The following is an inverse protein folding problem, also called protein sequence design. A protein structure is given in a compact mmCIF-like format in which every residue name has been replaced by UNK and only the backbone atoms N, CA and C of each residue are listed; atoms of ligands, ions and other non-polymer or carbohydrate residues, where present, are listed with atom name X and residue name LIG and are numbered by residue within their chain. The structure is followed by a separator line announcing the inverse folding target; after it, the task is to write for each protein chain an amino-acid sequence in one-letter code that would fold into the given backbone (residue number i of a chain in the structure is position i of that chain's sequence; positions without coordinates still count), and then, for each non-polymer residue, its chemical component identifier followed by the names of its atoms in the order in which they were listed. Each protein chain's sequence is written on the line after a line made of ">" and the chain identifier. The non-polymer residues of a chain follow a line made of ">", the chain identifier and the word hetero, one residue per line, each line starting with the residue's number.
data_IF_342791195898
#
_entry.id   IF_342791195898
#
_cell.length_a   1.000
_cell.length_b   1.000
_cell.length_c   1.000
_cell.angle_alpha   90.00
_cell.angle_beta   90.00
_cell.angle_gamma   90.00
#
_symmetry.space_group_name_H-M   'P 1'
#
loop_
_entity.id
_entity.type
_entity.pdbx_description
1 polymer ?
#
# COMPACT_ATOMS: atom_id res chain seq x y z
N UNK A 1 2.50 9.62 -29.24
CA UNK A 1 2.75 9.04 -28.43
C UNK A 1 2.16 9.92 -26.98
N UNK A 2 1.16 9.89 -26.69
CA UNK A 2 0.82 10.24 -25.12
C UNK A 2 1.05 10.40 -23.87
N UNK A 3 2.12 11.78 -23.23
CA UNK A 3 2.91 11.21 -22.49
C UNK A 3 2.19 10.78 -21.27
N UNK A 4 2.24 9.98 -20.14
CA UNK A 4 1.70 9.24 -19.22
C UNK A 4 1.77 10.17 -18.36
N UNK A 5 1.15 11.08 -17.82
CA UNK A 5 1.39 12.16 -16.97
C UNK A 5 1.49 11.44 -15.53
N UNK A 6 2.47 11.93 -15.12
CA UNK A 6 3.35 10.85 -13.71
C UNK A 6 2.61 11.55 -12.73
N UNK A 7 2.12 11.71 -11.34
CA UNK A 7 1.13 11.86 -10.49
C UNK A 7 2.41 11.89 -9.45
N UNK A 8 3.64 12.66 -9.66
CA UNK A 8 4.23 12.51 -8.24
C UNK A 8 3.57 12.54 -6.59
N UNK A 9 2.87 13.48 -6.78
CA UNK A 9 2.02 13.73 -5.40
C UNK A 9 1.03 12.48 -4.99
N UNK A 10 0.87 11.63 -6.09
CA UNK A 10 0.34 10.47 -5.98
C UNK A 10 1.27 9.49 -5.19
N UNK A 11 2.51 9.20 -5.55
CA UNK A 11 3.22 8.24 -5.24
C UNK A 11 4.25 8.55 -3.81
N UNK A 12 3.98 10.08 -3.38
CA UNK A 12 4.38 10.58 -2.37
C UNK A 12 3.60 10.16 -1.04
N UNK A 13 2.22 9.92 -1.32
CA UNK A 13 1.22 9.90 -0.10
C UNK A 13 0.86 8.46 -0.38
N UNK A 14 1.13 7.75 -1.13
CA UNK A 14 1.41 6.12 -0.95
C UNK A 14 2.68 5.96 -0.39
N UNK A 15 4.05 6.22 -0.51
CA UNK A 15 4.90 6.16 0.30
C UNK A 15 4.28 6.48 1.92
N UNK A 16 4.13 7.64 1.96
CA UNK A 16 3.71 8.24 3.47
C UNK A 16 2.91 7.71 4.28
N UNK A 17 1.91 7.23 3.21
CA UNK A 17 0.75 6.03 4.30
C UNK A 17 1.46 4.55 4.55
N UNK A 18 1.97 4.43 3.03
CA UNK A 18 2.85 3.15 3.67
C UNK A 18 4.12 3.05 5.17
N UNK A 19 4.29 4.13 5.37
CA UNK A 19 5.34 4.38 6.90
C UNK A 19 4.46 4.65 7.88
N UNK A 20 3.23 4.99 7.51
CA UNK A 20 1.97 5.25 8.64
C UNK A 20 1.89 3.31 9.17
N UNK A 21 1.52 2.52 8.18
CA UNK A 21 1.57 1.06 7.86
C UNK A 21 2.71 1.03 8.71
N UNK A 22 4.06 0.54 8.02
CA UNK A 22 4.91 0.38 9.10
C UNK A 22 5.08 1.02 10.10
N UNK A 23 5.09 1.87 10.48
CA UNK A 23 5.25 2.55 11.83
C UNK A 23 4.09 1.73 12.94
N UNK A 24 2.95 1.48 12.50
CA UNK A 24 2.15 0.59 13.04
C UNK A 24 2.37 -0.84 13.62
N UNK A 25 2.95 -1.30 12.57
CA UNK A 25 3.53 -2.84 12.71
C UNK A 25 4.68 -2.57 13.96
N UNK A 26 5.83 -1.88 13.73
CA UNK A 26 6.65 -2.02 14.66
C UNK A 26 5.82 -1.57 16.34
N UNK A 27 5.20 -0.73 16.17
CA UNK A 27 4.10 0.03 17.28
C UNK A 27 3.47 -1.83 18.13
N UNK A 28 2.84 -2.86 17.07
CA UNK A 28 1.97 -3.78 17.68
C UNK A 28 3.17 -5.22 17.40
N UNK A 29 4.29 -5.05 17.37
CA UNK A 29 5.12 -6.42 16.95
C UNK A 29 5.69 -6.77 18.57
N UNK A 30 5.48 -8.29 17.78
CA UNK A 30 5.79 -8.69 19.56
C UNK A 30 7.37 -9.30 19.69
N UNK A 31 7.61 -9.37 20.92
CA UNK A 31 9.29 -9.83 20.99
C UNK A 31 9.32 -11.34 20.75
N UNK A 32 8.68 -11.85 20.86
CA UNK A 32 9.06 -13.38 21.21
C UNK A 32 8.12 -14.23 19.51
N UNK A 33 7.51 -13.33 18.90
CA UNK A 33 7.16 -14.16 17.74
C UNK A 33 6.96 -12.92 16.57
N UNK A 34 6.83 -13.29 14.94
CA UNK A 34 6.19 -12.33 14.34
C UNK A 34 4.69 -12.31 14.41
N UNK A 35 4.22 -11.95 15.52
CA UNK A 35 2.44 -11.42 15.35
C UNK A 35 2.30 -9.96 16.14
N UNK A 36 0.76 -10.13 15.97
CA UNK A 36 0.56 -8.76 16.69
C UNK A 36 0.48 -8.96 18.30
N UNK A 37 1.17 -8.16 19.34
CA UNK A 37 1.32 -7.62 20.68
C UNK A 37 0.30 -6.76 21.18
N UNK A 38 -0.16 -6.92 22.76
CA UNK A 38 -0.47 -5.68 22.88
C UNK A 38 0.45 -5.55 24.51
N UNK A 39 0.08 -4.04 25.42
CA UNK A 39 0.81 -4.47 26.57
C UNK A 39 2.43 -4.54 26.66
N UNK A 40 2.67 -5.13 27.66
CA UNK A 40 4.31 -5.56 27.59
C UNK A 40 5.08 -6.16 27.11
N UNK A 41 4.19 -6.85 25.84
CA UNK A 41 4.95 -7.65 25.16
C UNK A 41 5.64 -7.15 24.32
N UNK A 42 5.07 -6.03 23.60
CA UNK A 42 5.16 -5.02 22.53
C UNK A 42 6.88 -4.92 22.42
N UNK A 43 7.87 -5.40 21.42
CA UNK A 43 8.86 -4.98 21.18
C UNK A 43 9.17 -3.47 21.06
N UNK A 44 8.56 -2.77 20.50
CA UNK A 44 8.90 -1.37 20.19
C UNK A 44 7.63 -0.31 21.28
N UNK A 45 7.79 -0.61 22.65
CA UNK A 45 6.83 -0.45 23.66
C UNK A 45 6.69 1.25 23.11
N UNK A 46 8.02 2.26 22.70
CA UNK A 46 7.92 3.91 22.65
C UNK A 46 7.66 4.12 21.79
N UNK A 47 7.10 3.44 20.37
CA UNK A 47 5.92 3.85 19.34
C UNK A 47 4.69 3.22 19.27
N UNK A 48 4.02 2.63 20.68
CA UNK A 48 2.86 2.76 21.03
C UNK A 48 1.97 3.82 21.14
N UNK A 49 2.16 4.51 20.81
CA UNK A 49 1.40 6.14 20.43
C UNK A 49 1.12 6.44 18.53
N UNK A 50 1.86 5.34 18.36
CA UNK A 50 1.29 5.10 16.87
C UNK A 50 0.63 3.89 16.45
N UNK A 51 0.25 2.98 17.94
CA UNK A 51 -0.47 1.83 17.43
C UNK A 51 -2.07 2.41 17.30
N UNK A 52 -2.41 2.09 15.77
CA UNK A 52 -4.24 2.48 15.81
C UNK A 52 -3.69 3.42 14.54
N UNK A 53 -2.72 4.21 14.21
CA UNK A 53 -2.44 4.98 13.05
C UNK A 53 -2.63 4.13 11.50
N UNK A 54 -1.83 2.71 12.25
CA UNK A 54 -1.71 1.37 10.82
C UNK A 54 -3.00 1.12 10.06
N UNK A 55 -4.06 1.48 11.13
CA UNK A 55 -5.69 1.40 10.19
C UNK A 55 -6.15 2.76 9.68
N UNK A 56 -5.76 3.69 9.72
CA UNK A 56 -5.69 5.04 8.82
C UNK A 56 -4.81 5.06 7.54
N UNK A 57 -3.50 4.30 8.10
CA UNK A 57 -2.48 4.17 6.84
C UNK A 57 -3.16 3.09 5.92
N UNK A 58 -3.41 2.28 6.29
CA UNK A 58 -4.14 1.06 5.35
C UNK A 58 -4.90 1.30 4.11
N UNK A 59 -6.00 2.24 5.12
CA UNK A 59 -7.20 2.54 4.27
C UNK A 59 -7.02 3.96 3.56
N UNK A 60 -5.51 4.69 3.47
CA UNK A 60 -5.32 5.68 2.73
C UNK A 60 -4.65 5.11 1.63
N UNK A 61 -4.12 4.07 2.03
CA UNK A 61 -3.02 3.42 1.09
C UNK A 61 -3.75 2.93 -0.44
N UNK A 62 -4.96 1.93 0.24
CA UNK A 62 -5.89 1.44 -0.79
C UNK A 62 -6.46 2.22 -1.36
N UNK A 63 -6.99 3.47 -1.02
CA UNK A 63 -8.11 4.29 -1.69
C UNK A 63 -7.42 4.82 -2.50
N UNK A 64 -5.70 5.23 -2.29
CA UNK A 64 -4.94 6.18 -3.19
C UNK A 64 -4.73 5.30 -4.50
N UNK A 65 -4.38 3.83 -4.24
CA UNK A 65 -4.23 2.75 -5.22
C UNK A 65 -5.55 2.90 -6.00
N UNK A 66 -6.22 2.70 -5.53
CA UNK A 66 -7.54 2.53 -6.44
C UNK A 66 -7.42 3.74 -7.35
N UNK A 67 -7.25 4.64 -7.15
CA UNK A 67 -7.25 5.86 -7.74
C UNK A 67 -6.31 5.57 -9.14
N UNK A 68 -5.13 5.33 -8.65
CA UNK A 68 -4.28 5.41 -9.77
C UNK A 68 -4.63 4.20 -10.63
N UNK A 69 -4.91 3.25 -9.66
CA UNK A 69 -5.08 1.95 -10.66
C UNK A 69 -6.21 2.07 -11.45
N UNK A 70 -7.61 3.17 -11.28
CA UNK A 70 -8.44 3.48 -12.21
C UNK A 70 -8.33 4.26 -13.26
N UNK A 71 -7.37 5.65 -12.61
CA UNK A 71 -6.30 6.37 -13.94
C UNK A 71 -5.67 5.20 -14.96
N UNK A 72 -5.18 4.30 -14.59
CA UNK A 72 -4.05 3.39 -15.67
C UNK A 72 -5.11 2.45 -16.08
N UNK A 73 -6.56 2.44 -15.88
CA UNK A 73 -7.19 1.46 -16.74
C UNK A 73 -8.21 2.57 -17.84
N UNK A 74 -8.38 3.73 -17.34
CA UNK A 74 -9.02 4.83 -17.90
C UNK A 74 -8.32 5.06 -19.54
N UNK A 75 -8.94 4.22 -20.46
CA UNK A 75 -8.40 4.84 -21.64
C UNK A 75 -9.47 3.85 -22.41
N UNK A 76 -8.89 3.36 -23.87
CA UNK A 76 -9.44 2.55 -24.89
C UNK A 76 -10.25 1.51 -23.82
N UNK A 77 -11.33 1.41 -24.00
CA UNK A 77 -12.22 0.03 -23.64
C UNK A 77 -11.83 -1.46 -24.58
N UNK A 78 -12.51 -2.60 -24.01
CA UNK A 78 -12.60 -3.83 -24.83
C UNK A 78 -11.79 -4.82 -24.12
N UNK A 79 -11.77 -6.11 -24.63
CA UNK A 79 -11.36 -7.38 -23.86
C UNK A 79 -10.08 -7.28 -24.15
N UNK A 80 -9.23 -6.52 -25.20
CA UNK A 80 -8.20 -6.46 -25.77
C UNK A 80 -7.26 -5.84 -24.45
N UNK A 81 -7.53 -4.65 -24.28
CA UNK A 81 -6.97 -3.49 -23.00
C UNK A 81 -7.47 -4.49 -21.66
N UNK A 82 -8.14 -4.93 -21.76
CA UNK A 82 -8.45 -5.48 -20.05
C UNK A 82 -7.66 -6.67 -19.96
N UNK A 83 -6.84 -7.83 -20.95
CA UNK A 83 -6.02 -8.77 -21.00
C UNK A 83 -4.53 -8.27 -21.14
N UNK A 84 -4.33 -7.07 -21.79
CA UNK A 84 -3.00 -6.17 -21.42
C UNK A 84 -2.84 -5.69 -19.86
N UNK A 85 -4.06 -4.99 -19.43
CA UNK A 85 -3.97 -4.38 -18.24
C UNK A 85 -3.53 -5.55 -17.39
N UNK A 86 -4.26 -6.56 -17.14
CA UNK A 86 -4.26 -8.01 -16.73
C UNK A 86 -2.79 -8.31 -16.55
N UNK A 87 -2.25 -8.73 -17.78
CA UNK A 87 -1.09 -9.06 -18.18
C UNK A 87 0.64 -8.52 -17.47
N UNK A 88 0.21 -7.07 -17.43
CA UNK A 88 0.92 -6.08 -16.73
C UNK A 88 1.33 -6.65 -15.18
N UNK A 89 0.12 -6.54 -14.56
CA UNK A 89 0.10 -6.60 -13.68
C UNK A 89 0.26 -8.14 -12.68
N UNK A 90 0.06 -8.95 -13.59
CA UNK A 90 0.10 -10.60 -13.87
C UNK A 90 2.04 -10.82 -13.51
N UNK A 91 2.70 -10.06 -14.23
CA UNK A 91 4.33 -9.82 -14.42
C UNK A 91 4.77 -9.27 -13.11
N UNK A 92 4.07 -8.76 -12.29
CA UNK A 92 4.56 -8.17 -10.71
C UNK A 92 4.59 -8.63 -9.92
N UNK A 93 3.54 -9.46 -9.59
CA UNK A 93 2.80 -10.28 -9.26
C UNK A 93 3.48 -11.99 -8.56
N UNK A 94 3.27 -12.46 -10.28
CA UNK A 94 3.42 -14.08 -10.46
C UNK A 94 5.42 -14.04 -10.40
N UNK A 95 5.37 -15.24 -10.08
CA UNK A 95 7.35 -15.19 -10.14
C UNK A 95 7.65 -15.79 -11.56
N UNK A 96 9.09 -15.55 -12.17
CA UNK A 96 9.52 -15.44 -13.16
C UNK A 96 9.77 -16.52 -13.84
#
# INVERSE_FOLDING_TARGET
>A
MERNVHYHVMDFLRIFAALLVLLNHFATFAWSSASVAEGSDVAFGFLSAFAGLGAVGVEVFFVISGFVIAMSASGEGGASHALRFARMRATRILPA
#
